data_IF_975313059389
#
_entry.id   IF_975313059389
#
_cell.length_a   1.000
_cell.length_b   1.000
_cell.length_c   1.000
_cell.angle_alpha   90.00
_cell.angle_beta   90.00
_cell.angle_gamma   90.00
#
_symmetry.space_group_name_H-M   'P 1'
#
loop_
_entity.id
_entity.type
_entity.pdbx_description
1 polymer ?
#
# COMPACT_ATOMS: atom_id res chain seq x y z
N UNK A 1 -8.33 -9.35 21.90
CA UNK A 1 -7.72 -9.49 21.04
C UNK A 1 -6.28 -10.25 20.82
N UNK A 2 -5.84 -10.97 19.67
CA UNK A 2 -4.85 -11.82 19.49
C UNK A 2 -3.56 -10.76 18.97
N UNK A 3 -2.15 -11.45 19.72
CA UNK A 3 -0.97 -11.08 19.58
C UNK A 3 -0.73 -12.25 18.86
N UNK A 4 0.35 -11.92 18.06
CA UNK A 4 1.22 -13.22 17.34
C UNK A 4 2.78 -12.83 18.09
N UNK A 5 3.18 -14.04 18.72
CA UNK A 5 4.38 -14.25 19.26
C UNK A 5 5.42 -15.36 18.86
N UNK A 6 6.59 -15.03 18.22
CA UNK A 6 7.47 -16.41 17.63
C UNK A 6 8.63 -16.44 19.02
N UNK A 7 8.30 -17.00 19.98
CA UNK A 7 9.34 -18.07 20.65
C UNK A 7 9.91 -19.19 20.37
N UNK A 8 11.05 -19.73 19.74
CA UNK A 8 11.59 -20.68 19.88
C UNK A 8 10.68 -21.42 18.63
N UNK A 9 10.42 -20.58 17.77
CA UNK A 9 10.20 -21.08 16.32
C UNK A 9 8.70 -21.92 16.52
N UNK A 10 7.93 -21.68 17.03
CA UNK A 10 6.50 -22.22 17.24
C UNK A 10 5.62 -20.45 17.61
N UNK A 11 4.80 -20.38 16.79
CA UNK A 11 3.84 -18.75 16.92
C UNK A 11 2.84 -19.67 17.87
N UNK A 12 2.92 -18.66 19.35
CA UNK A 12 1.84 -18.64 19.86
C UNK A 12 0.86 -17.14 19.62
N UNK A 13 -0.44 -17.39 20.09
CA UNK A 13 -1.95 -16.66 20.06
C UNK A 13 -1.95 -16.23 21.35
N UNK A 14 -1.67 -15.22 21.62
CA UNK A 14 -2.01 -14.88 23.06
C UNK A 14 -3.20 -13.94 22.76
N UNK A 15 -4.17 -14.41 23.65
CA UNK A 15 -5.78 -13.11 23.89
C UNK A 15 -5.16 -11.93 25.66
N UNK A 16 -5.09 -10.69 24.93
CA UNK A 16 -4.79 -10.28 26.40
C UNK A 16 -5.72 -9.51 26.83
N UNK A 17 -6.28 -9.60 28.29
CA UNK A 17 -7.51 -9.29 28.77
C UNK A 17 -7.64 -7.40 28.08
N UNK A 18 -9.08 -7.05 27.98
CA UNK A 18 -9.09 -5.38 28.10
C UNK A 18 -8.78 -5.24 29.24
N UNK A 19 -8.14 -5.19 30.07
CA UNK A 19 -8.29 -4.42 31.62
C UNK A 19 -6.97 -3.80 31.69
N UNK A 20 -5.61 -4.07 30.65
CA UNK A 20 -4.33 -3.29 30.89
C UNK A 20 -4.79 -1.98 30.28
N UNK A 21 -5.41 -1.57 29.88
CA UNK A 21 -5.60 -0.39 29.30
C UNK A 21 -6.39 0.72 29.69
N UNK A 22 -6.36 1.02 31.31
CA UNK A 22 -7.26 1.45 32.38
C UNK A 22 -6.07 2.58 33.25
N UNK A 23 -4.84 2.47 32.94
CA UNK A 23 -4.08 3.29 33.66
C UNK A 23 -3.69 4.67 32.99
N UNK A 24 -4.80 5.33 33.03
CA UNK A 24 -4.40 7.01 32.70
C UNK A 24 -4.92 7.81 32.92
N UNK A 25 -6.18 7.76 33.51
CA UNK A 25 -7.36 9.06 33.73
C UNK A 25 -6.88 10.17 34.77
N UNK A 26 -6.30 11.24 33.55
CA UNK A 26 -6.17 12.59 34.03
C UNK A 26 -7.30 13.28 33.06
N UNK A 27 -8.08 13.01 33.96
CA UNK A 27 -9.55 14.08 33.56
C UNK A 27 -9.25 15.34 32.91
N UNK A 28 -9.45 15.53 31.70
CA UNK A 28 -8.86 17.20 31.35
C UNK A 28 -10.72 17.53 31.05
N UNK A 29 -10.85 18.60 32.03
CA UNK A 29 -12.42 19.18 31.87
C UNK A 29 -13.08 19.46 30.22
N UNK A 30 -12.30 19.63 29.37
CA UNK A 30 -12.33 20.20 28.07
C UNK A 30 -13.00 19.24 26.90
N UNK A 31 -12.41 18.02 26.95
CA UNK A 31 -12.92 16.68 26.28
C UNK A 31 -14.34 16.41 26.53
N UNK A 32 -15.05 16.75 27.74
CA UNK A 32 -16.20 16.36 28.23
C UNK A 32 -17.64 17.66 27.38
N UNK A 33 -17.44 18.33 26.44
CA UNK A 33 -18.10 18.94 25.69
C UNK A 33 -18.57 19.02 23.92
N UNK A 34 -18.29 17.99 23.91
CA UNK A 34 -18.70 17.31 22.65
C UNK A 34 -19.40 15.76 22.51
N UNK A 35 -20.00 15.77 23.57
CA UNK A 35 -20.83 14.19 23.62
C UNK A 35 -22.31 14.84 23.04
N UNK A 36 -22.31 15.34 21.68
CA UNK A 36 -24.01 15.46 21.24
C UNK A 36 -23.95 14.76 20.42
N UNK A 37 -23.36 13.67 19.79
CA UNK A 37 -23.25 13.17 18.67
C UNK A 37 -23.40 11.57 18.68
N UNK A 38 -23.72 11.10 19.27
CA UNK A 38 -23.49 9.19 19.51
C UNK A 38 -22.74 8.48 19.55
N UNK A 39 -21.34 8.71 19.65
CA UNK A 39 -20.29 7.69 19.85
C UNK A 39 -19.55 8.38 20.84
N UNK A 40 -19.40 7.82 22.08
CA UNK A 40 -18.85 7.82 23.74
C UNK A 40 -17.33 6.93 23.47
N UNK A 41 -16.88 7.12 21.88
CA UNK A 41 -15.63 6.48 22.17
C UNK A 41 -14.04 7.39 21.80
N UNK A 42 -13.30 7.12 23.02
CA UNK A 42 -11.78 7.85 22.61
C UNK A 42 -11.73 7.72 21.52
N UNK A 43 -10.75 8.69 21.48
CA UNK A 43 -9.68 8.87 20.01
C UNK A 43 -9.18 7.20 19.46
N UNK A 44 -8.54 6.52 20.46
CA UNK A 44 -7.71 5.09 20.79
C UNK A 44 -8.64 4.42 20.07
N UNK A 45 -9.99 4.17 20.89
CA UNK A 45 -10.77 2.73 20.13
C UNK A 45 -11.76 3.28 19.08
N UNK A 46 -11.71 4.59 18.54
CA UNK A 46 -11.77 4.80 17.49
C UNK A 46 -10.75 4.41 16.34
N UNK A 47 -9.93 4.81 16.56
CA UNK A 47 -8.92 4.14 15.32
C UNK A 47 -8.57 2.72 15.69
N UNK A 48 -8.78 2.39 16.51
CA UNK A 48 -8.60 0.75 16.61
C UNK A 48 -9.66 -0.16 15.70
N UNK A 49 -10.58 0.61 16.33
CA UNK A 49 -11.98 0.10 15.14
C UNK A 49 -11.86 0.02 13.79
N UNK A 50 -11.24 1.51 13.31
CA UNK A 50 -10.63 1.64 12.10
C UNK A 50 -9.71 1.50 11.62
N UNK A 51 -9.14 0.58 11.90
CA UNK A 51 -7.70 -0.56 11.74
C UNK A 51 -8.28 -1.70 11.66
N UNK A 52 -9.31 -1.96 12.41
CA UNK A 52 -9.77 -3.67 12.42
C UNK A 52 -10.62 -3.61 11.60
N UNK A 53 -11.59 -2.88 11.11
CA UNK A 53 -12.16 -2.96 9.91
C UNK A 53 -11.43 -2.86 8.24
N UNK A 54 -10.48 -2.11 7.93
CA UNK A 54 -8.69 -2.98 7.33
C UNK A 54 -7.79 -1.98 7.50
N UNK A 55 -6.75 -2.33 6.73
CA UNK A 55 -5.56 -1.17 7.40
C UNK A 55 -5.82 -0.15 6.44
N UNK A 56 -5.19 0.80 7.15
CA UNK A 56 -4.86 2.22 6.79
C UNK A 56 -3.31 2.78 6.71
N UNK A 57 -3.01 3.81 6.29
CA UNK A 57 -1.75 4.78 6.23
C UNK A 57 -2.09 5.64 7.46
N UNK A 58 -0.80 6.09 7.78
CA UNK A 58 -0.94 7.14 8.86
C UNK A 58 -1.87 8.01 8.57
N UNK A 59 -1.70 9.06 7.20
CA UNK A 59 -2.43 9.63 6.72
C UNK A 59 -3.90 9.50 6.53
N UNK A 60 -4.19 8.27 6.32
CA UNK A 60 -5.41 7.93 6.05
C UNK A 60 -6.27 7.93 7.51
N UNK A 61 -5.34 7.52 8.65
CA UNK A 61 -6.21 7.39 9.72
C UNK A 61 -6.03 8.59 10.31
N UNK A 62 -5.13 9.69 10.81
CA UNK A 62 -5.30 11.16 10.64
C UNK A 62 -6.39 11.92 10.41
N UNK A 63 -6.68 11.48 9.10
CA UNK A 63 -7.91 12.16 8.06
C UNK A 63 -8.99 11.92 8.78
N UNK A 64 -9.11 10.36 8.91
CA UNK A 64 -10.51 9.56 9.74
C UNK A 64 -10.83 10.22 10.70
N UNK A 65 -10.17 10.25 11.88
CA UNK A 65 -10.13 11.12 13.33
C UNK A 65 -10.24 12.20 12.71
N UNK A 66 -9.99 13.33 12.10
CA UNK A 66 -9.80 14.43 11.93
C UNK A 66 -11.52 14.84 11.67
N UNK A 67 -11.66 13.96 10.72
CA UNK A 67 -13.40 14.29 10.11
C UNK A 67 -14.31 13.57 11.37
N UNK A 68 -14.28 13.28 12.48
CA UNK A 68 -14.62 12.68 13.57
C UNK A 68 -14.51 14.07 14.62
N UNK A 69 -13.54 15.30 14.19
CA UNK A 69 -13.59 16.29 15.09
C UNK A 69 -12.61 15.85 16.33
N UNK A 70 -12.11 14.85 16.10
CA UNK A 70 -10.97 14.70 17.56
C UNK A 70 -9.86 15.54 17.04
N UNK A 71 -9.28 16.30 18.46
CA UNK A 71 -8.32 17.32 18.16
C UNK A 71 -6.92 16.77 17.76
N UNK A 72 -6.42 17.60 17.29
CA UNK A 72 -4.77 17.45 16.68
C UNK A 72 -3.42 16.48 17.45
N UNK A 73 -4.21 17.23 18.80
CA UNK A 73 -3.27 16.86 20.08
C UNK A 73 -3.64 15.41 20.32
N UNK A 74 -4.96 14.79 20.35
CA UNK A 74 -5.50 13.69 20.57
C UNK A 74 -4.94 12.68 19.76
N UNK A 75 -5.03 13.28 18.50
CA UNK A 75 -4.73 12.29 17.41
C UNK A 75 -3.24 12.34 17.23
N UNK A 76 -2.77 12.82 17.67
CA UNK A 76 -0.89 12.66 17.97
C UNK A 76 -0.49 11.75 18.44
N UNK A 77 -1.06 11.82 19.86
CA UNK A 77 -1.09 10.79 20.87
C UNK A 77 -1.16 9.56 20.41
N UNK A 78 -2.63 8.91 19.65
CA UNK A 78 -3.09 8.12 19.77
C UNK A 78 -2.27 7.62 18.36
N UNK A 79 -1.57 8.23 17.27
CA UNK A 79 -0.64 7.43 16.15
C UNK A 79 0.69 7.33 17.17
N UNK A 80 0.88 7.71 17.90
CA UNK A 80 2.38 7.45 18.64
C UNK A 80 2.28 6.36 19.13
N UNK A 81 0.94 6.10 20.14
CA UNK A 81 0.85 4.72 20.69
C UNK A 81 0.98 3.27 19.53
N UNK A 82 -0.17 3.83 18.65
CA UNK A 82 -0.47 2.76 17.50
C UNK A 82 0.91 2.43 16.88
N UNK A 83 1.56 3.35 16.68
CA UNK A 83 3.34 2.62 16.12
C UNK A 83 4.35 2.26 16.96
N UNK A 84 3.95 2.95 18.29
CA UNK A 84 4.72 2.25 19.29
C UNK A 84 4.64 0.78 19.79
N UNK A 85 3.00 0.05 19.06
CA UNK A 85 2.89 -1.42 19.14
C UNK A 85 2.45 -2.02 18.04
N UNK A 86 2.74 -1.62 17.18
CA UNK A 86 3.24 -1.59 15.55
C UNK A 86 1.80 -1.90 15.17
N UNK A 87 0.40 -1.35 15.42
CA UNK A 87 -0.70 -1.35 14.85
C UNK A 87 -0.92 -0.52 13.89
N UNK A 88 -0.06 0.19 13.53
CA UNK A 88 -0.15 1.14 12.75
C UNK A 88 1.24 1.15 11.27
N UNK A 89 1.78 0.74 10.90
CA UNK A 89 3.04 0.85 10.05
C UNK A 89 2.83 0.84 8.56
N UNK A 90 3.22 1.95 8.36
CA UNK A 90 2.99 2.20 6.44
C UNK A 90 4.23 1.65 5.91
N UNK A 91 5.43 0.90 6.72
CA UNK A 91 5.99 0.19 5.59
C UNK A 91 5.53 -1.30 5.46
N UNK A 92 5.19 -1.82 6.64
CA UNK A 92 3.81 -3.21 6.23
C UNK A 92 3.04 -3.01 5.23
N UNK A 93 2.46 -1.79 5.18
CA UNK A 93 1.00 -1.67 4.29
C UNK A 93 1.86 -1.40 2.92
N UNK A 94 2.99 -0.78 2.72
CA UNK A 94 3.47 -0.81 1.42
C UNK A 94 3.82 -1.91 1.19
N UNK A 95 4.29 -2.47 1.70
CA UNK A 95 4.74 -3.87 1.24
C UNK A 95 3.66 -5.04 1.14
N UNK A 96 2.48 -5.09 1.88
CA UNK A 96 1.29 -5.84 1.75
C UNK A 96 0.53 -5.16 0.25
N UNK A 97 0.37 -4.09 0.36
CA UNK A 97 0.12 -3.10 -1.39
C UNK A 97 1.03 -3.39 -2.27
N UNK A 98 1.84 -3.80 -2.21
CA UNK A 98 2.94 -4.19 -3.58
C UNK A 98 2.49 -5.16 -3.91
N UNK A 99 2.78 -6.45 -3.13
CA UNK A 99 2.58 -8.02 -3.37
C UNK A 99 1.45 -8.29 -3.69
N UNK A 100 0.26 -7.17 -3.25
CA UNK A 100 -1.07 -7.36 -3.65
C UNK A 100 -1.02 -6.66 -5.20
N UNK A 101 -0.85 -6.19 -5.65
CA UNK A 101 -0.31 -5.59 -6.54
C UNK A 101 0.41 -6.08 -7.93
N UNK A 102 1.24 -6.06 -7.42
CA UNK A 102 2.61 -6.61 -8.55
C UNK A 102 2.26 -7.94 -9.62
N UNK A 103 1.22 -8.20 -9.77
CA UNK A 103 0.78 -8.91 -11.00
C UNK A 103 -0.03 -7.82 -11.99
N UNK A 104 -0.12 -6.46 -11.63
CA UNK A 104 -1.22 -5.86 -12.38
C UNK A 104 -0.58 -4.07 -12.85
N UNK A 105 -0.11 -4.03 -11.29
CA UNK A 105 0.46 -2.26 -11.86
C UNK A 105 1.87 -2.67 -12.18
N UNK A 106 2.65 -1.05 -12.55
CA UNK A 106 4.07 -1.19 -12.68
C UNK A 106 4.34 -0.56 -11.98
N UNK A 107 5.73 -0.30 -11.56
CA UNK A 107 6.26 -0.09 -9.96
C UNK A 107 6.15 1.32 -10.03
N UNK A 108 5.61 2.01 -11.22
CA UNK A 108 5.56 3.90 -11.46
C UNK A 108 4.39 3.88 -10.84
N UNK A 109 3.26 2.75 -10.81
CA UNK A 109 1.84 2.96 -10.72
C UNK A 109 1.65 2.95 -9.49
N UNK A 110 2.21 1.69 -8.79
CA UNK A 110 2.04 1.49 -7.31
C UNK A 110 3.13 2.19 -6.29
N UNK A 111 4.17 3.37 -6.74
CA UNK A 111 4.83 4.41 -6.17
C UNK A 111 3.71 5.49 -6.04
N UNK A 112 2.92 5.56 -7.52
CA UNK A 112 2.29 7.04 -7.29
C UNK A 112 0.83 6.53 -6.04
N UNK A 113 0.28 5.41 -6.59
CA UNK A 113 -0.59 4.76 -5.62
C UNK A 113 -0.71 4.94 -3.75
N UNK A 114 0.69 4.58 -3.49
CA UNK A 114 1.12 4.71 -1.96
C UNK A 114 1.82 6.51 -2.06
N UNK A 115 2.10 7.22 -2.61
CA UNK A 115 2.23 8.14 -2.48
C UNK A 115 0.85 8.84 -2.47
N UNK A 116 -0.36 8.77 -2.89
CA UNK A 116 -1.55 9.15 -2.86
C UNK A 116 -2.02 9.11 -1.14
N UNK A 117 -1.41 7.87 -1.27
CA UNK A 117 -1.99 7.22 0.32
C UNK A 117 -1.37 8.15 0.95
N UNK A 118 -0.10 8.66 1.17
CA UNK A 118 0.62 9.41 2.07
C UNK A 118 1.82 8.80 2.64
N UNK A 119 1.87 7.39 1.87
CA UNK A 119 3.26 6.83 2.29
C UNK A 119 4.64 7.50 1.73
N UNK A 120 5.73 7.93 3.14
CA UNK A 120 6.86 8.52 2.48
C UNK A 120 7.45 7.69 1.12
N UNK A 121 8.15 8.95 0.40
CA UNK A 121 8.90 7.81 -0.69
C UNK A 121 9.98 7.66 -0.14
N UNK A 122 10.80 7.34 1.00
CA UNK A 122 11.98 6.51 1.42
C UNK A 122 11.25 4.87 1.51
N UNK A 123 9.99 5.13 2.17
CA UNK A 123 9.34 3.83 2.63
C UNK A 123 8.85 3.35 1.51
N UNK A 124 8.52 4.23 0.52
CA UNK A 124 7.91 3.08 -0.91
C UNK A 124 9.83 2.85 -1.47
N UNK A 125 10.63 3.56 -1.65
CA UNK A 125 11.81 3.27 -2.34
C UNK A 125 12.26 1.80 -1.91
N UNK A 126 12.25 2.00 -0.44
CA UNK A 126 12.94 0.52 0.55
C UNK A 126 11.73 -0.82 0.09
N UNK A 127 10.88 -0.48 0.06
CA UNK A 127 9.56 -1.54 0.19
C UNK A 127 9.77 -2.06 -1.54
N UNK A 128 9.74 -0.60 -2.37
CA UNK A 128 10.03 -1.63 -4.07
C UNK A 128 10.97 -2.16 -4.32
N UNK A 129 12.11 -2.28 -3.28
CA UNK A 129 13.56 -2.88 -3.60
C UNK A 129 13.27 -4.25 -2.81
N UNK A 130 12.74 -4.31 -1.96
CA UNK A 130 12.62 -5.93 -1.29
C UNK A 130 11.44 -6.71 -1.99
N UNK A 131 10.83 -5.56 -2.41
CA UNK A 131 9.56 -6.63 -2.85
C UNK A 131 9.45 -6.88 -4.54
N UNK A 132 9.19 -7.67 -5.30
CA UNK A 132 9.37 -8.15 -6.71
C UNK A 132 8.25 -7.65 -7.57
N UNK A 133 8.29 -6.61 -8.35
CA UNK A 133 7.23 -6.49 -9.84
C UNK A 133 8.12 -6.98 -10.71
N UNK A 134 7.51 -7.73 -11.62
CA UNK A 134 7.45 -8.98 -12.61
C UNK A 134 7.01 -7.91 -14.00
N UNK A 135 7.36 -6.75 -14.17
CA UNK A 135 7.03 -6.10 -15.71
C UNK A 135 7.29 -6.33 -16.58
N UNK A 136 8.03 -7.33 -16.62
CA UNK A 136 8.50 -7.91 -18.24
C UNK A 136 7.35 -8.86 -18.36
N UNK A 137 7.30 -9.31 -17.75
CA UNK A 137 5.97 -10.55 -17.51
C UNK A 137 4.69 -9.73 -17.83
N UNK A 138 4.44 -8.30 -17.20
CA UNK A 138 3.46 -7.85 -17.64
C UNK A 138 3.29 -6.62 -19.27
N UNK A 139 4.47 -6.43 -19.56
CA UNK A 139 4.29 -5.70 -20.89
C UNK A 139 4.33 -7.09 -21.80
N UNK A 140 5.05 -8.48 -21.88
CA UNK A 140 4.89 -8.85 -22.65
C UNK A 140 3.26 -9.66 -22.76
N UNK A 141 2.63 -9.96 -21.70
CA UNK A 141 0.79 -9.99 -22.02
C UNK A 141 0.20 -8.84 -22.45
N UNK A 142 0.45 -7.63 -21.99
CA UNK A 142 -0.20 -6.55 -22.53
C UNK A 142 0.60 -6.43 -24.37
N UNK A 143 1.58 -6.68 -24.65
CA UNK A 143 1.73 -6.69 -26.03
C UNK A 143 0.92 -7.92 -26.91
N UNK A 144 0.96 -8.90 -26.13
CA UNK A 144 0.11 -10.02 -26.44
C UNK A 144 -1.30 -9.91 -27.05
N UNK A 145 -2.07 -8.88 -25.59
CA UNK A 145 -3.15 -9.02 -25.73
C UNK A 145 -3.40 -7.38 -26.33
N UNK A 146 -2.61 -6.66 -27.06
CA UNK A 146 -2.76 -5.91 -28.01
C UNK A 146 -2.30 -6.29 -29.60
N UNK A 147 -2.09 -7.83 -30.07
CA UNK A 147 -1.77 -8.01 -31.31
C UNK A 147 -0.46 -7.78 -31.14
N UNK A 148 0.46 -7.85 -30.88
CA UNK A 148 1.93 -7.16 -30.89
C UNK A 148 2.50 -8.88 -31.15
N UNK A 149 3.02 -8.89 -32.97
CA UNK A 149 3.20 -10.33 -32.98
C UNK A 149 5.18 -9.93 -33.53
N UNK A 150 5.83 -10.43 -32.96
CA UNK A 150 7.59 -10.79 -32.98
C UNK A 150 7.50 -11.47 -34.85
N UNK A 151 8.81 -10.58 -35.01
CA UNK A 151 8.39 -10.76 -36.73
C UNK A 151 8.06 -9.97 -37.40
N UNK A 152 6.75 -9.36 -37.15
CA UNK A 152 5.59 -9.00 -38.22
C UNK A 152 5.84 -7.44 -38.05
N UNK A 153 5.96 -6.83 -39.45
CA UNK A 153 5.85 -5.42 -39.74
C UNK A 153 4.34 -5.19 -39.12
N UNK A 154 4.69 -3.82 -38.04
CA UNK A 154 3.50 -2.89 -38.05
C UNK A 154 3.72 -1.74 -38.39
N UNK A 155 2.47 -1.10 -38.96
CA UNK A 155 2.43 0.46 -38.87
C UNK A 155 2.93 1.22 -37.76
N UNK A 156 3.88 2.05 -38.69
CA UNK A 156 4.17 3.07 -37.52
C UNK A 156 3.62 3.87 -36.20
N UNK A 157 1.99 4.11 -37.17
CA UNK A 157 1.19 4.42 -36.00
C UNK A 157 0.50 3.54 -35.13
N UNK A 158 0.44 2.31 -35.27
CA UNK A 158 -0.08 1.40 -34.71
C UNK A 158 1.30 1.32 -33.49
N UNK A 159 2.79 1.22 -33.71
CA UNK A 159 3.69 1.02 -32.96
C UNK A 159 3.41 2.20 -32.02
N UNK A 160 3.10 3.58 -32.32
CA UNK A 160 3.33 4.41 -31.27
C UNK A 160 1.95 4.33 -30.32
N UNK A 161 1.11 4.08 -31.12
CA UNK A 161 -0.35 3.94 -30.21
C UNK A 161 0.00 2.83 -29.27
N UNK A 162 0.67 1.72 -29.14
CA UNK A 162 0.99 0.77 -28.59
C UNK A 162 2.03 1.04 -27.54
N UNK A 163 3.36 1.24 -27.80
CA UNK A 163 3.74 2.01 -26.72
C UNK A 163 3.18 3.30 -26.70
N UNK A 164 2.71 4.15 -26.50
CA UNK A 164 1.49 5.05 -25.47
C UNK A 164 0.81 4.61 -24.74
N UNK A 165 0.14 2.83 -24.95
CA UNK A 165 -0.60 2.49 -24.41
C UNK A 165 0.49 1.90 -22.85
N UNK A 166 1.82 1.88 -22.99
CA UNK A 166 2.35 0.86 -22.05
C UNK A 166 2.84 2.13 -21.32
N UNK A 167 3.18 3.26 -21.86
CA UNK A 167 3.63 4.22 -21.12
C UNK A 167 2.58 5.45 -20.40
N UNK A 168 1.50 5.11 -20.68
CA UNK A 168 0.66 5.54 -19.92
C UNK A 168 0.09 4.55 -18.79
N UNK A 169 0.71 3.14 -18.25
CA UNK A 169 0.41 2.34 -17.67
C UNK A 169 2.05 2.72 -16.80
N UNK A 170 3.01 3.67 -16.95
CA UNK A 170 4.01 3.59 -16.15
C UNK A 170 5.05 2.53 -16.51
N UNK A 171 4.89 2.12 -17.79
CA UNK A 171 6.38 1.35 -18.09
C UNK A 171 7.41 2.38 -18.73
N UNK A 172 8.75 2.15 -18.53
CA UNK A 172 10.20 2.89 -18.62
C UNK A 172 9.59 2.39 -20.58
N UNK A 173 9.96 2.98 -21.45
CA UNK A 173 10.49 3.07 -22.77
C UNK A 173 11.42 1.96 -22.75
N UNK A 174 12.70 2.17 -21.91
CA UNK A 174 14.05 1.23 -21.83
C UNK A 174 13.28 -0.30 -21.86
N UNK A 175 12.19 -0.69 -20.71
CA UNK A 175 11.84 -1.82 -20.14
C UNK A 175 11.00 -2.01 -21.58
N UNK A 176 10.07 -1.43 -21.88
CA UNK A 176 9.50 -1.80 -22.97
C UNK A 176 10.36 -2.43 -24.59
N UNK A 177 11.26 -1.57 -24.89
CA UNK A 177 12.54 -1.97 -25.60
C UNK A 177 12.95 -2.86 -25.35
N UNK A 178 13.66 -3.13 -24.16
CA UNK A 178 13.90 -4.36 -23.82
C UNK A 178 13.15 -6.20 -24.16
N UNK A 179 12.03 -5.98 -23.81
CA UNK A 179 10.67 -7.17 -23.49
C UNK A 179 10.60 -7.11 -25.23
N UNK A 180 10.32 -6.21 -26.01
CA UNK A 180 10.13 -6.46 -27.63
C UNK A 180 11.69 -7.24 -28.29
N UNK A 181 12.67 -6.65 -27.80
CA UNK A 181 13.56 -7.29 -28.03
C UNK A 181 13.94 -8.56 -27.84
N UNK A 182 13.90 -9.06 -26.24
CA UNK A 182 13.46 -10.34 -26.13
C UNK A 182 12.51 -11.38 -26.67
N UNK A 183 11.43 -10.76 -26.98
CA UNK A 183 10.30 -11.42 -28.16
C UNK A 183 10.66 -11.59 -29.35
N UNK A 184 11.21 -10.87 -29.98
CA UNK A 184 11.96 -10.77 -31.48
C UNK A 184 13.13 -12.10 -31.54
N UNK A 185 14.03 -11.84 -30.40
CA UNK A 185 14.89 -12.94 -30.63
C UNK A 185 14.35 -14.43 -29.94
N UNK A 186 13.43 -14.63 -29.53
CA UNK A 186 12.49 -15.46 -28.70
C UNK A 186 12.04 -16.03 -30.41
N UNK A 187 11.91 -15.70 -31.31
CA UNK A 187 11.21 -15.81 -32.59
C UNK A 187 11.87 -16.35 -33.48
N UNK A 188 12.95 -15.08 -33.46
CA UNK A 188 13.86 -15.76 -34.39
C UNK A 188 14.50 -17.10 -34.13
N UNK A 189 14.85 -17.27 -33.13
CA UNK A 189 15.51 -18.43 -32.45
C UNK A 189 14.38 -19.94 -32.79
N UNK A 190 13.50 -19.84 -33.53
CA UNK A 190 12.41 -21.28 -34.24
C UNK A 190 12.11 -21.34 -35.52
N UNK A 191 13.14 -20.37 -35.98
CA UNK A 191 12.48 -20.06 -37.82
C UNK A 191 14.40 -20.98 -37.86
#
# INVERSE_FOLDING_TARGET
MKIWTIQGGEVQVQSLPMESLQSGKQQNPEANRKKANGQNRTVRECALALLEFRDRTERELRRKLKEREYSTEEIDETVLFLKEYRYLDDAAYAGRYIRTCAARKSRRQIRADLERKGVSREIIDLQLQEEYVDEDSQIRKLLEKKGYEPGKSMEPAEYRRLMGALGRRGFSGEAIRRVTESMREEYDSFL
#
